data_IF_181415687667
#
_entry.id   IF_181415687667
#
_cell.length_a   1.000
_cell.length_b   1.000
_cell.length_c   1.000
_cell.angle_alpha   90.00
_cell.angle_beta   90.00
_cell.angle_gamma   90.00
#
_symmetry.space_group_name_H-M   'P 1'
#
loop_
_entity.id
_entity.type
_entity.pdbx_description
1 polymer ?
#
# COMPACT_ATOMS: atom_id res chain seq x y z
N UNK A 1 14.77 21.92 7.24
CA UNK A 1 14.21 20.56 7.73
C UNK A 1 15.25 19.37 6.88
N UNK A 2 16.12 18.43 8.13
CA UNK A 2 17.34 17.82 7.38
C UNK A 2 16.74 16.83 6.78
N UNK A 3 15.81 17.53 5.29
CA UNK A 3 15.54 16.26 4.08
C UNK A 3 16.78 16.78 2.64
N UNK A 4 17.65 17.51 3.22
CA UNK A 4 18.93 17.48 2.06
C UNK A 4 19.53 16.56 1.96
N UNK A 5 19.81 15.56 2.83
CA UNK A 5 20.72 14.57 2.90
C UNK A 5 20.62 13.48 1.79
N UNK A 6 19.47 13.19 1.15
CA UNK A 6 19.78 12.58 0.16
C UNK A 6 18.77 12.76 -1.28
N UNK A 7 19.59 13.33 -2.69
CA UNK A 7 18.83 13.90 -3.98
C UNK A 7 17.68 12.21 -4.15
N UNK A 8 18.13 11.18 -4.04
CA UNK A 8 17.20 9.74 -4.27
C UNK A 8 16.17 9.58 -3.38
N UNK A 9 15.96 10.37 -2.02
CA UNK A 9 15.12 10.29 -1.35
C UNK A 9 12.97 9.68 -2.03
N UNK A 10 12.59 8.85 -1.65
CA UNK A 10 11.19 8.78 -2.26
C UNK A 10 10.81 8.10 -0.85
N UNK A 11 9.95 9.15 -0.59
CA UNK A 11 8.75 9.38 0.81
C UNK A 11 7.64 8.35 0.33
N UNK A 12 7.86 6.95 0.96
CA UNK A 12 7.32 5.84 1.15
C UNK A 12 6.01 5.51 2.55
N UNK A 13 4.84 4.67 2.43
CA UNK A 13 3.81 3.76 3.25
C UNK A 13 3.23 5.40 3.68
N UNK A 14 3.73 5.74 5.18
CA UNK A 14 2.55 6.61 5.63
C UNK A 14 2.79 7.93 5.21
N UNK A 15 4.24 8.25 5.04
CA UNK A 15 4.75 9.44 4.64
C UNK A 15 4.35 9.52 3.07
N UNK A 16 4.27 8.76 2.52
CA UNK A 16 3.46 9.11 1.15
C UNK A 16 1.83 9.57 1.44
N UNK A 17 1.05 8.65 2.18
CA UNK A 17 -0.74 8.94 2.27
C UNK A 17 -0.29 10.60 3.08
N UNK A 18 0.44 10.77 3.76
CA UNK A 18 0.04 12.17 4.43
C UNK A 18 0.55 13.49 3.31
N UNK A 19 1.56 13.21 2.41
CA UNK A 19 2.13 13.77 1.19
C UNK A 19 0.71 14.13 0.45
N UNK A 20 0.06 12.74 -0.36
CA UNK A 20 -0.27 12.46 -0.90
C UNK A 20 -2.42 13.23 -0.77
N UNK A 21 -1.84 13.60 0.83
CA UNK A 21 -3.29 14.18 1.70
C UNK A 21 -4.46 13.32 2.04
N UNK A 22 -4.10 12.15 1.71
CA UNK A 22 -4.99 10.82 1.75
C UNK A 22 -5.07 10.07 3.63
N UNK A 23 -3.69 10.52 4.02
CA UNK A 23 -3.44 10.00 5.73
C UNK A 23 -5.04 10.20 6.75
N UNK A 24 -5.52 9.20 7.42
CA UNK A 24 -6.52 9.64 8.05
C UNK A 24 -5.93 9.44 9.75
N UNK A 25 -4.74 9.44 9.73
CA UNK A 25 -4.40 9.32 11.50
C UNK A 25 -3.02 10.09 11.29
N UNK A 26 -2.62 11.43 12.24
CA UNK A 26 -1.24 11.69 12.60
C UNK A 26 -0.19 10.69 12.79
N UNK A 27 0.84 10.25 12.02
CA UNK A 27 1.59 9.53 12.28
C UNK A 27 3.25 10.18 12.52
N UNK A 28 4.13 9.69 13.42
CA UNK A 28 5.41 10.42 13.94
C UNK A 28 6.76 10.14 13.42
N UNK A 29 6.47 8.62 12.52
CA UNK A 29 7.29 8.38 11.22
C UNK A 29 7.39 8.52 10.05
N UNK A 30 8.77 9.01 9.80
CA UNK A 30 8.89 9.77 8.57
C UNK A 30 9.92 8.64 7.70
N UNK A 31 8.48 7.79 6.56
CA UNK A 31 9.56 6.30 6.16
C UNK A 31 10.03 6.81 4.15
N UNK A 32 11.53 6.87 4.10
CA UNK A 32 11.84 7.02 2.61
C UNK A 32 12.45 6.07 2.05
N UNK A 33 12.76 5.36 0.55
CA UNK A 33 13.13 5.24 0.09
C UNK A 33 14.50 5.68 -0.32
N UNK A 34 15.61 5.33 -0.55
CA UNK A 34 16.74 5.59 -0.99
C UNK A 34 17.97 4.72 -1.09
N UNK A 35 19.29 5.28 -1.85
CA UNK A 35 20.62 3.95 -1.86
C UNK A 35 21.00 4.05 -0.77
N UNK A 36 21.68 3.05 -0.53
CA UNK A 36 22.41 2.78 0.72
C UNK A 36 21.41 2.31 2.35
N UNK A 37 22.16 1.79 2.96
CA UNK A 37 22.17 0.84 4.19
C UNK A 37 21.17 1.17 5.03
N UNK A 38 20.02 0.59 5.53
CA UNK A 38 19.03 0.76 6.48
C UNK A 38 19.53 1.55 7.89
N UNK A 39 18.55 3.01 7.51
CA UNK A 39 19.12 3.69 8.76
C UNK A 39 17.81 4.27 9.34
N UNK A 40 17.79 4.28 10.96
CA UNK A 40 16.71 4.63 11.66
C UNK A 40 17.10 5.62 13.15
N UNK A 41 16.75 6.65 13.01
CA UNK A 41 17.02 7.62 13.98
C UNK A 41 15.96 8.64 14.79
N UNK A 42 16.14 9.21 15.78
CA UNK A 42 15.10 10.35 15.74
C UNK A 42 15.56 11.77 15.25
N UNK A 43 14.54 12.60 15.10
CA UNK A 43 14.96 13.96 14.67
C UNK A 43 13.30 14.88 15.49
N UNK A 44 13.22 15.49 16.32
CA UNK A 44 12.30 16.48 16.70
C UNK A 44 11.33 16.03 16.54
N UNK A 45 11.50 14.88 17.65
CA UNK A 45 10.35 13.94 18.18
C UNK A 45 9.54 13.03 17.15
N UNK A 46 10.23 12.98 16.16
CA UNK A 46 9.89 11.86 14.81
C UNK A 46 11.07 11.46 14.92
N UNK A 47 10.44 9.59 14.72
CA UNK A 47 11.04 8.65 14.13
C UNK A 47 11.47 9.01 12.65
N UNK A 48 12.71 8.69 12.33
CA UNK A 48 12.67 9.03 10.42
C UNK A 48 13.92 7.42 10.13
N UNK A 49 13.22 6.98 9.00
CA UNK A 49 13.32 5.73 8.66
C UNK A 49 13.51 5.77 7.07
N UNK A 50 14.80 5.08 7.12
CA UNK A 50 15.95 5.06 5.40
C UNK A 50 15.60 3.63 5.36
N UNK A 51 15.04 3.59 4.10
CA UNK A 51 15.03 1.83 3.73
C UNK A 51 15.37 1.64 2.22
N UNK A 52 15.95 0.47 1.79
CA UNK A 52 16.50 0.38 0.69
C UNK A 52 15.16 0.72 -0.34
N UNK A 53 15.31 0.97 -1.88
CA UNK A 53 14.03 0.38 -2.55
C UNK A 53 13.91 -1.26 -2.39
N UNK A 54 12.88 -1.15 -2.60
CA UNK A 54 12.13 -2.98 -2.96
C UNK A 54 13.12 -3.52 -4.12
N UNK A 55 13.43 -4.86 -3.60
CA UNK A 55 14.36 -5.79 -4.68
C UNK A 55 13.50 -5.52 -5.50
N UNK A 56 12.68 -5.84 -6.09
CA UNK A 56 11.42 -6.23 -7.22
C UNK A 56 12.08 -4.64 -8.14
N UNK A 57 11.80 -3.61 -7.59
CA UNK A 57 11.72 -2.26 -8.34
C UNK A 57 13.65 -2.03 -8.79
N UNK A 58 14.09 -2.38 -8.05
CA UNK A 58 15.63 -2.06 -8.02
C UNK A 58 16.47 -3.15 -9.07
N UNK A 59 16.05 -4.30 -9.01
CA UNK A 59 16.57 -4.97 -9.79
C UNK A 59 16.40 -5.08 -11.55
N UNK A 60 15.29 -4.06 -11.49
CA UNK A 60 14.90 -3.92 -13.01
C UNK A 60 15.49 -2.44 -13.24
N UNK A 61 15.76 -1.71 -12.83
CA UNK A 61 16.05 0.14 -12.59
C UNK A 61 14.71 0.82 -13.11
N UNK A 62 13.64 0.14 -12.26
CA UNK A 62 12.59 0.35 -12.17
C UNK A 62 11.70 1.44 -10.80
N UNK A 63 12.86 1.87 -10.05
CA UNK A 63 12.44 2.69 -8.69
C UNK A 63 11.91 4.06 -8.97
N UNK A 64 11.56 4.61 -9.75
CA UNK A 64 10.82 5.66 -10.26
C UNK A 64 9.58 5.00 -10.85
N UNK A 65 9.25 4.03 -10.94
CA UNK A 65 7.84 3.91 -11.33
C UNK A 65 6.79 3.71 -10.25
N UNK A 66 5.60 4.72 -10.73
CA UNK A 66 4.81 5.00 -9.54
C UNK A 66 5.23 5.83 -8.51
N UNK A 67 6.23 6.94 -8.98
CA UNK A 67 6.23 8.20 -8.13
C UNK A 67 5.41 9.16 -8.55
N UNK A 68 5.83 10.18 -8.02
CA UNK A 68 4.88 11.51 -7.95
C UNK A 68 5.87 12.35 -7.11
N UNK A 69 6.12 13.89 -7.73
CA UNK A 69 6.43 15.14 -7.26
C UNK A 69 4.87 15.45 -6.58
N UNK A 70 5.29 16.21 -5.22
CA UNK A 70 4.48 16.92 -4.67
C UNK A 70 4.96 18.23 -3.97
N UNK A 71 4.68 18.89 -4.08
CA UNK A 71 5.15 20.39 -3.09
C UNK A 71 4.50 20.59 -1.29
N UNK A 72 5.63 20.36 -0.41
CA UNK A 72 5.37 20.53 0.59
C UNK A 72 6.77 21.48 1.31
N UNK A 73 6.09 22.64 1.94
CA UNK A 73 6.30 23.76 2.45
C UNK A 73 7.30 24.61 1.42
N UNK A 74 6.92 24.98 0.14
CA UNK A 74 7.69 25.52 -0.84
C UNK A 74 8.79 24.39 -1.14
N UNK A 75 9.05 23.38 -1.10
CA UNK A 75 9.65 22.72 -1.44
C UNK A 75 9.44 21.12 -2.58
N UNK A 76 9.80 20.73 -3.45
CA UNK A 76 9.29 19.76 -4.28
C UNK A 76 10.56 18.66 -3.69
N UNK A 77 9.19 17.51 -3.53
CA UNK A 77 9.76 16.16 -2.66
C UNK A 77 9.27 15.40 -3.68
N UNK A 78 9.45 14.31 -3.44
CA UNK A 78 9.55 12.82 -4.07
C UNK A 78 9.00 11.98 -3.29
N UNK A 79 7.76 11.32 -3.76
CA UNK A 79 6.82 10.22 -3.06
C UNK A 79 6.35 9.17 -3.69
N UNK A 80 5.80 8.40 -3.34
CA UNK A 80 5.10 7.15 -3.96
C UNK A 80 4.15 7.95 -4.39
N UNK A 81 3.53 7.23 -5.48
CA UNK A 81 1.97 7.88 -6.06
C UNK A 81 0.92 6.77 -5.10
N UNK A 82 -0.09 6.87 -5.45
CA UNK A 82 -1.32 5.97 -4.93
C UNK A 82 -1.22 4.74 -5.27
N UNK A 83 -1.13 4.49 -6.32
CA UNK A 83 -0.43 2.60 -6.38
C UNK A 83 -0.06 2.13 -6.19
N UNK A 84 1.06 2.75 -6.05
CA UNK A 84 2.60 1.91 -5.47
C UNK A 84 2.37 2.06 -3.73
N UNK A 85 2.19 3.31 -3.31
CA UNK A 85 1.73 2.97 -1.65
C UNK A 85 0.72 2.16 -1.09
N UNK A 86 -0.23 1.62 -1.92
CA UNK A 86 -1.12 0.73 -1.72
C UNK A 86 -0.86 -0.48 -1.71
N UNK A 87 0.14 -1.08 -2.39
CA UNK A 87 0.72 -2.03 -2.74
C UNK A 87 1.47 -2.29 -1.81
N UNK A 88 2.80 -1.07 -1.58
CA UNK A 88 4.06 -1.44 -0.40
C UNK A 88 2.94 -1.22 0.93
N UNK A 89 2.03 -0.88 1.10
CA UNK A 89 1.61 -0.48 2.31
C UNK A 89 0.52 -2.04 3.04
N UNK A 90 0.07 -2.89 1.69
CA UNK A 90 0.05 -4.15 1.73
C UNK A 90 1.29 -5.23 1.89
N UNK A 91 2.06 -4.79 1.18
CA UNK A 91 3.71 -5.61 1.44
C UNK A 91 3.97 -5.26 3.08
N UNK A 92 3.71 -4.12 3.88
CA UNK A 92 4.56 -3.94 4.89
C UNK A 92 3.44 -2.95 5.58
N UNK A 93 2.64 -3.48 6.14
CA UNK A 93 1.44 -2.81 7.21
C UNK A 93 1.55 -2.05 8.65
N UNK A 94 3.33 -2.57 8.83
CA UNK A 94 3.73 -2.09 10.09
C UNK A 94 4.27 -0.58 10.09
N UNK A 95 3.92 -0.53 8.35
CA UNK A 95 5.05 1.36 7.98
C UNK A 95 3.65 2.26 7.55
N UNK A 96 2.67 1.59 7.64
CA UNK A 96 1.14 2.49 7.09
C UNK A 96 0.06 2.29 8.55
N UNK A 97 1.05 2.18 9.54
CA UNK A 97 -0.30 2.20 10.98
C UNK A 97 -1.02 0.63 10.94
N UNK A 98 -0.90 0.15 10.07
CA UNK A 98 -1.77 -1.28 9.91
C UNK A 98 -2.51 -1.52 8.93
N UNK A 99 -3.52 -2.30 8.53
CA UNK A 99 -4.56 -2.58 7.56
C UNK A 99 -5.38 -1.38 7.44
N UNK A 100 -6.18 -1.88 8.72
CA UNK A 100 -7.60 -0.30 8.84
C UNK A 100 -7.06 1.22 8.17
N UNK A 101 -5.98 1.50 8.75
CA UNK A 101 -5.17 2.48 8.23
C UNK A 101 -4.90 3.02 7.04
N UNK A 102 -4.64 1.74 6.66
CA UNK A 102 -4.26 1.62 5.25
C UNK A 102 -5.45 1.81 4.14
N UNK A 103 -6.22 1.42 4.65
CA UNK A 103 -7.47 1.05 4.17
C UNK A 103 -8.32 2.22 3.89
N UNK A 104 -8.52 2.68 4.53
CA UNK A 104 -9.59 4.08 5.19
C UNK A 104 -8.56 4.73 4.11
N UNK A 105 -7.59 5.30 4.78
CA UNK A 105 -6.11 6.45 3.96
C UNK A 105 -6.39 6.12 2.55
N UNK A 106 -6.12 5.14 2.08
CA UNK A 106 -6.15 4.64 0.58
C UNK A 106 -7.79 4.84 -0.35
N UNK A 107 -8.91 4.74 0.58
CA UNK A 107 -9.96 4.85 -0.34
C UNK A 107 -10.30 6.65 -0.20
N UNK A 108 -9.20 7.06 0.39
CA UNK A 108 -9.43 8.57 0.41
C UNK A 108 -8.64 9.10 -0.92
N UNK A 109 -7.73 8.24 -1.79
CA UNK A 109 -7.41 8.92 -2.64
C UNK A 109 -8.59 8.87 -4.40
N UNK A 110 -8.04 10.36 -4.89
CA UNK A 110 -8.95 10.85 -6.01
C UNK A 110 -8.97 9.34 -7.12
N UNK A 111 -8.14 8.82 -7.48
CA UNK A 111 -8.13 8.13 -8.66
C UNK A 111 -7.36 6.28 -8.29
N UNK A 112 -7.50 5.46 -8.74
CA UNK A 112 -5.95 4.28 -8.98
C UNK A 112 -6.11 4.38 -10.55
N UNK A 113 -4.92 4.23 -10.79
CA UNK A 113 -4.84 3.47 -12.43
C UNK A 113 -4.58 2.24 -11.92
N UNK A 114 -5.59 1.72 -12.66
CA UNK A 114 -5.78 0.31 -12.74
C UNK A 114 -4.66 -0.61 -13.28
N UNK A 115 -3.85 -0.51 -14.50
CA UNK A 115 -2.81 -0.56 -15.58
C UNK A 115 -1.49 -0.73 -14.54
N UNK A 116 -1.43 0.48 -13.88
CA UNK A 116 -0.23 0.90 -13.20
C UNK A 116 -0.03 -0.01 -12.47
N UNK A 117 -1.34 -0.07 -11.45
CA UNK A 117 -1.61 -1.84 -10.41
C UNK A 117 -0.93 -2.80 -10.94
N UNK A 118 -1.64 -3.25 -11.42
CA UNK A 118 -1.50 -4.22 -12.27
C UNK A 118 0.47 -4.78 -12.29
N UNK A 119 0.82 -3.70 -13.10
CA UNK A 119 2.05 -3.84 -13.51
C UNK A 119 3.05 -3.69 -12.20
N UNK A 120 2.66 -3.45 -11.26
CA UNK A 120 3.59 -2.45 -9.98
C UNK A 120 3.96 -3.91 -9.44
N UNK A 121 2.29 -4.92 -9.45
CA UNK A 121 2.14 -5.79 -9.00
C UNK A 121 3.07 -7.46 -9.78
N UNK A 122 2.69 -7.13 -11.04
CA UNK A 122 3.72 -8.00 -11.66
C UNK A 122 5.17 -8.19 -11.26
N UNK A 123 5.74 -7.09 -11.42
CA UNK A 123 7.14 -6.53 -10.90
C UNK A 123 7.40 -7.12 -9.45
N UNK A 124 6.56 -6.82 -8.38
CA UNK A 124 6.10 -7.35 -7.24
C UNK A 124 6.58 -8.83 -6.98
N UNK A 125 5.88 -9.52 -7.46
CA UNK A 125 5.57 -10.92 -7.86
C UNK A 125 5.12 -11.67 -6.88
N UNK A 126 4.41 -11.58 -5.95
CA UNK A 126 3.66 -11.78 -4.95
C UNK A 126 1.95 -11.49 -4.84
N UNK A 127 1.65 -12.91 -4.79
CA UNK A 127 0.39 -13.17 -5.35
C UNK A 127 -0.68 -12.63 -3.89
N UNK A 128 -0.27 -12.67 -2.88
CA UNK A 128 -1.06 -12.20 -1.78
C UNK A 128 -1.21 -10.88 -2.03
N UNK A 129 -0.71 -9.78 -2.86
CA UNK A 129 -0.83 -8.73 -2.65
C UNK A 129 -1.68 -7.96 -4.10
N UNK A 130 -1.75 -9.22 -4.99
CA UNK A 130 -3.07 -9.21 -6.47
C UNK A 130 -4.31 -9.38 -5.19
N UNK A 131 -4.49 -10.27 -4.15
CA UNK A 131 -5.51 -10.74 -3.37
C UNK A 131 -5.82 -9.14 -2.80
N UNK A 132 -4.95 -8.54 -1.84
CA UNK A 132 -5.42 -8.04 -1.04
C UNK A 132 -5.25 -6.41 -2.21
N UNK A 133 -4.56 -6.14 -2.99
CA UNK A 133 -5.14 -5.19 -3.90
C UNK A 133 -6.73 -5.21 -4.38
N UNK A 134 -7.22 -6.59 -5.30
CA UNK A 134 -8.02 -6.81 -5.71
C UNK A 134 -9.20 -7.01 -4.80
N UNK A 135 -9.05 -7.06 -3.47
CA UNK A 135 -10.17 -6.93 -2.67
C UNK A 135 -10.65 -5.32 -2.01
N UNK A 136 -9.47 -4.73 -2.03
CA UNK A 136 -9.45 -3.05 -1.69
C UNK A 136 -10.57 -2.52 -3.15
N UNK A 137 -9.90 -2.83 -4.18
CA UNK A 137 -10.63 -2.25 -5.49
C UNK A 137 -12.36 -3.09 -5.63
N UNK A 138 -12.64 -4.11 -5.27
CA UNK A 138 -13.75 -4.62 -4.66
C UNK A 138 -14.81 -4.29 -3.92
N UNK A 139 -14.36 -3.69 -2.86
CA UNK A 139 -14.95 -3.08 -1.87
C UNK A 139 -14.89 -1.37 -1.82
N UNK A 140 -14.21 -0.65 -3.29
CA UNK A 140 -14.13 0.48 -3.50
C UNK A 140 -14.68 0.31 -4.73
N UNK A 141 -15.23 -0.27 -5.73
CA UNK A 141 -15.22 -0.57 -6.99
C UNK A 141 -15.53 0.59 -7.17
N UNK A 142 -16.87 1.21 -6.78
CA UNK A 142 -17.82 2.69 -7.35
C UNK A 142 -16.75 3.97 -7.27
N UNK A 143 -16.29 3.79 -6.50
CA UNK A 143 -15.08 5.18 -6.17
C UNK A 143 -14.14 5.03 -6.66
N UNK A 144 -13.61 4.12 -7.65
CA UNK A 144 -12.58 3.81 -8.52
C UNK A 144 -12.70 3.71 -9.73
N UNK A 145 -14.35 3.80 -9.95
CA UNK A 145 -14.45 2.88 -11.41
C UNK A 145 -14.26 1.69 -11.80
N UNK A 146 -13.76 0.60 -10.77
CA UNK A 146 -13.66 -0.66 -11.40
C UNK A 146 -14.71 -1.10 -11.96
N UNK A 147 -14.48 -1.73 -13.15
CA UNK A 147 -15.09 -2.43 -13.64
C UNK A 147 -15.39 -3.94 -13.24
N UNK A 148 -16.14 -4.94 -13.54
CA UNK A 148 -16.02 -6.77 -13.12
C UNK A 148 -14.96 -7.10 -14.04
N UNK A 149 -14.51 -6.77 -14.78
CA UNK A 149 -13.55 -7.04 -15.65
C UNK A 149 -12.13 -7.44 -15.23
N UNK A 150 -11.68 -5.55 -14.61
CA UNK A 150 -10.55 -4.85 -13.89
C UNK A 150 -10.92 -6.32 -12.79
N UNK A 151 -11.71 -6.97 -12.36
CA UNK A 151 -11.67 -7.09 -10.60
C UNK A 151 -11.19 -8.87 -11.49
N UNK A 152 -11.41 -9.62 -12.19
CA UNK A 152 -11.70 -10.98 -12.75
C UNK A 152 -10.33 -10.71 -13.31
N UNK A 153 -9.24 -9.87 -14.15
CA UNK A 153 -8.19 -9.67 -14.25
C UNK A 153 -7.44 -9.85 -12.94
N UNK A 154 -7.36 -9.37 -11.89
CA UNK A 154 -6.21 -9.12 -10.60
C UNK A 154 -6.83 -10.75 -10.06
N UNK A 155 -8.02 -11.19 -10.51
CA UNK A 155 -8.99 -12.83 -9.69
C UNK A 155 -7.90 -13.50 -10.04
N UNK A 156 -7.20 -13.53 -11.78
CA UNK A 156 -5.97 -14.38 -12.10
C UNK A 156 -5.02 -14.83 -11.32
N UNK A 157 -4.89 -14.00 -10.57
CA UNK A 157 -3.29 -13.67 -10.00
C UNK A 157 -3.54 -13.93 -8.62
N UNK A 158 -4.74 -14.31 -7.90
CA UNK A 158 -4.79 -14.88 -6.91
C UNK A 158 -3.74 -15.79 -6.40
N UNK A 159 -3.62 -15.99 -4.86
CA UNK A 159 -3.34 -17.20 -5.00
C UNK A 159 -3.72 -18.35 -4.52
N UNK A 160 -3.10 -19.80 -4.54
CA UNK A 160 -4.23 -20.66 -4.82
C UNK A 160 -4.61 -21.53 -3.93
N UNK A 161 -4.27 -20.85 -2.74
CA UNK A 161 -4.90 -21.13 -1.15
C UNK A 161 -4.83 -20.27 -0.35
N UNK A 162 -5.80 -19.90 1.09
CA UNK A 162 -5.94 -19.03 1.42
C UNK A 162 -4.77 -18.65 2.29
N UNK A 163 -4.94 -17.48 1.76
CA UNK A 163 -3.52 -16.38 2.48
C UNK A 163 -3.52 -15.27 3.62
N UNK A 164 -3.25 -15.57 4.78
CA UNK A 164 -3.48 -14.18 5.87
C UNK A 164 -2.62 -12.96 4.94
N UNK A 165 -3.37 -11.59 5.12
CA UNK A 165 -2.86 -10.81 5.05
C UNK A 165 -1.35 -10.37 5.97
N UNK A 166 -1.55 -10.29 7.16
CA UNK A 166 -0.78 -9.92 8.27
C UNK A 166 -0.48 -12.02 9.53
N UNK A 167 0.77 -12.42 9.16
CA UNK A 167 0.89 -13.58 9.50
C UNK A 167 0.85 -13.84 11.46
N UNK A 168 0.81 -12.87 11.61
CA UNK A 168 0.60 -12.76 12.93
C UNK A 168 -0.75 -12.88 13.71
N UNK A 169 -1.82 -12.68 13.36
CA UNK A 169 -3.05 -12.84 13.37
C UNK A 169 -3.91 -14.21 13.82
N UNK A 170 -4.28 -14.02 15.18
CA UNK A 170 -5.16 -15.33 15.54
C UNK A 170 -6.65 -14.75 15.17
N UNK A 171 -7.36 -15.58 13.81
CA UNK A 171 -8.84 -15.76 13.65
C UNK A 171 -8.74 -14.73 12.30
N UNK A 172 -9.49 -13.98 11.53
CA UNK A 172 -9.52 -13.42 10.41
C UNK A 172 -11.06 -13.66 9.26
N UNK A 173 -11.03 -12.46 8.71
CA UNK A 173 -12.64 -12.57 8.03
C UNK A 173 -11.73 -13.62 6.67
N UNK A 174 -12.19 -14.89 6.17
CA UNK A 174 -12.04 -15.36 4.75
C UNK A 174 -12.67 -14.35 3.69
N UNK A 175 -12.35 -14.19 2.80
CA UNK A 175 -12.49 -13.64 1.49
C UNK A 175 -12.31 -14.71 0.51
N UNK A 176 -13.40 -15.10 -0.01
CA UNK A 176 -13.32 -16.35 -0.80
C UNK A 176 -13.10 -15.86 -2.34
N UNK A 177 -13.55 -14.98 -2.74
CA UNK A 177 -12.98 -14.59 -4.29
C UNK A 177 -11.62 -14.15 -4.01
N UNK A 178 -10.72 -13.64 -3.05
CA UNK A 178 -9.36 -13.36 -3.01
C UNK A 178 -8.52 -14.62 -2.40
N UNK A 179 -8.73 -15.36 -1.90
CA UNK A 179 -8.09 -16.88 -1.19
C UNK A 179 -7.71 -15.73 -0.05
N UNK A 180 -8.32 -15.18 0.44
CA UNK A 180 -7.40 -13.90 1.77
C UNK A 180 -8.23 -14.12 2.89
N UNK A 181 -6.98 -14.29 4.03
CA UNK A 181 -7.92 -14.11 5.36
C UNK A 181 -7.19 -12.59 5.91
N UNK A 182 -8.52 -11.98 5.99
CA UNK A 182 -7.95 -10.20 6.31
C UNK A 182 -8.34 -10.32 7.89
N UNK A 183 -7.57 -9.31 8.82
CA UNK A 183 -7.59 -8.96 9.74
C UNK A 183 -9.15 -8.98 10.52
N UNK A 184 -9.46 -9.56 11.62
CA UNK A 184 -10.87 -9.66 12.10
C UNK A 184 -11.83 -8.32 12.19
N UNK A 185 -10.57 -7.25 12.45
CA UNK A 185 -11.52 -5.62 12.22
C UNK A 185 -11.62 -4.90 11.04
N UNK A 186 -11.17 -5.88 9.81
CA UNK A 186 -11.61 -5.51 8.36
C UNK A 186 -12.38 -6.28 7.61
N UNK A 187 -13.33 -5.91 6.96
CA UNK A 187 -14.23 -7.21 6.12
C UNK A 187 -14.96 -7.48 6.92
N UNK A 188 -16.09 -6.87 8.18
CA UNK A 188 -17.57 -7.05 8.24
C UNK A 188 -18.42 -6.75 6.99
N UNK A 189 -18.60 -7.54 5.76
CA UNK A 189 -19.60 -7.67 5.33
C UNK A 189 -20.31 -9.00 5.57
N UNK A 190 -21.82 -9.01 5.89
CA UNK A 190 -22.79 -9.58 6.16
C UNK A 190 -22.87 -10.80 6.92
N UNK A 191 -22.81 -11.39 7.71
CA UNK A 191 -23.60 -12.75 8.05
C UNK A 191 -25.07 -12.99 7.72
N UNK A 192 -24.92 -12.80 6.50
CA UNK A 192 -26.46 -13.84 6.04
C UNK A 192 -26.08 -15.15 5.09
N UNK A 193 -26.00 -16.22 5.54
CA UNK A 193 -26.33 -17.41 4.77
C UNK A 193 -27.57 -17.91 5.91
N UNK A 194 -28.69 -17.20 5.40
CA UNK A 194 -30.28 -17.82 6.06
C UNK A 194 -29.95 -19.16 6.17
N UNK A 195 -30.47 -19.62 7.49
CA UNK A 195 -30.95 -20.89 8.19
C UNK A 195 -32.68 -20.50 7.78
N UNK A 196 -33.43 -20.68 7.05
CA UNK A 196 -34.79 -21.22 7.36
C UNK A 196 -35.27 -21.76 6.03
#
# INVERSE_FOLDING_TARGET
MALAARPDAIFSHHSALELLGAAHSAWSTCTHYCSGARMEWEFDGSSIRAVPHPTALARCAMTELGTRRVERRGSIVRTTGPERTLIEGFRQPSLVGGVSELVASAAGFATLDIDLLAKLLELYAIRRLWAAVGWFLEVNAQSFAVSEADLLRFEQHRPNAPQYLVRATRGGNFIARWNLVLPQEIGKGDPDVGES
#
